data_IF_788978137058
#
_entry.id   IF_788978137058
#
_cell.length_a   1.000
_cell.length_b   1.000
_cell.length_c   1.000
_cell.angle_alpha   90.00
_cell.angle_beta   90.00
_cell.angle_gamma   90.00
#
_symmetry.space_group_name_H-M   'P 1'
#
loop_
_entity.id
_entity.type
_entity.pdbx_description
1 polymer ?
#
# COMPACT_ATOMS: atom_id res chain seq x y z
N UNK A 1 -24.96 -19.59 -22.06
CA UNK A 1 -25.00 -18.09 -22.27
C UNK A 1 -24.18 -17.71 -20.75
N UNK A 2 -23.01 -17.82 -20.79
CA UNK A 2 -22.16 -17.58 -19.33
C UNK A 2 -21.96 -15.98 -18.96
N UNK A 3 -22.70 -16.11 -17.86
CA UNK A 3 -22.37 -14.89 -17.32
C UNK A 3 -21.26 -14.36 -16.85
N UNK A 4 -20.69 -13.56 -17.55
CA UNK A 4 -19.11 -13.08 -16.97
C UNK A 4 -19.68 -12.10 -15.62
N UNK A 5 -19.29 -12.44 -14.91
CA UNK A 5 -19.22 -11.45 -13.52
C UNK A 5 -18.19 -10.59 -13.96
N UNK A 6 -19.48 -9.12 -13.97
CA UNK A 6 -19.25 -8.05 -14.40
C UNK A 6 -19.02 -7.07 -12.88
N UNK A 7 -17.64 -6.22 -13.60
CA UNK A 7 -17.29 -5.68 -12.46
C UNK A 7 -18.64 -5.02 -11.65
N UNK A 8 -18.59 -4.49 -10.48
CA UNK A 8 -19.44 -3.83 -9.94
C UNK A 8 -19.79 -2.30 -10.50
N UNK A 9 -20.50 -1.68 -10.27
CA UNK A 9 -21.17 -0.19 -11.34
C UNK A 9 -19.79 0.54 -10.59
N UNK A 10 -19.62 0.63 -9.15
CA UNK A 10 -18.83 1.84 -8.33
C UNK A 10 -17.44 1.83 -9.37
N UNK A 11 -16.75 0.57 -9.63
CA UNK A 11 -15.38 0.38 -10.58
C UNK A 11 -15.58 1.14 -11.47
N UNK A 12 -17.15 1.50 -12.49
CA UNK A 12 -17.38 1.63 -13.61
C UNK A 12 -17.52 3.62 -13.35
N UNK A 13 -17.97 3.79 -12.13
CA UNK A 13 -17.87 5.56 -12.12
C UNK A 13 -16.30 5.75 -11.37
N UNK A 14 -15.77 4.71 -10.83
CA UNK A 14 -14.20 5.36 -10.62
C UNK A 14 -13.24 5.31 -11.72
N UNK A 15 -13.02 4.53 -12.34
CA UNK A 15 -12.82 4.69 -13.68
C UNK A 15 -13.26 6.17 -14.62
N UNK A 16 -14.32 6.49 -14.37
CA UNK A 16 -14.94 7.69 -15.40
C UNK A 16 -14.52 8.49 -14.61
N UNK A 17 -14.12 8.63 -13.11
CA UNK A 17 -14.03 10.39 -12.52
C UNK A 17 -12.33 10.15 -12.61
N UNK A 18 -11.68 9.48 -12.98
CA UNK A 18 -10.06 9.44 -12.87
C UNK A 18 -9.63 8.90 -14.52
N UNK A 19 -10.01 10.12 -15.54
CA UNK A 19 -9.15 10.37 -16.81
C UNK A 19 -7.82 10.22 -16.83
N UNK A 20 -6.76 10.59 -15.40
CA UNK A 20 -5.70 10.50 -15.56
C UNK A 20 -4.84 9.08 -15.56
N UNK A 21 -5.59 7.86 -15.51
CA UNK A 21 -5.49 7.03 -15.26
C UNK A 21 -4.83 6.36 -16.81
N UNK A 22 -5.43 7.05 -18.04
CA UNK A 22 -5.04 6.63 -19.20
C UNK A 22 -3.79 6.40 -19.39
N UNK A 23 -2.59 6.83 -18.61
CA UNK A 23 -1.45 6.58 -19.39
C UNK A 23 -1.01 5.78 -18.13
N UNK A 24 -1.58 5.16 -17.47
CA UNK A 24 -0.66 4.78 -16.08
C UNK A 24 -0.47 3.15 -16.46
N UNK A 25 0.49 2.67 -15.37
CA UNK A 25 0.35 1.02 -15.31
C UNK A 25 -0.54 0.63 -14.00
N UNK A 26 -1.81 0.03 -14.59
CA UNK A 26 -2.71 -0.10 -14.27
C UNK A 26 -2.92 -1.92 -13.66
N UNK A 27 -2.65 -2.56 -12.59
CA UNK A 27 -2.83 -3.79 -12.27
C UNK A 27 -3.78 -4.43 -11.27
N UNK A 28 -4.74 -5.10 -11.82
CA UNK A 28 -5.68 -5.32 -11.16
C UNK A 28 -5.87 -6.47 -10.58
N UNK A 29 -6.35 -6.33 -8.75
CA UNK A 29 -6.50 -7.28 -7.86
C UNK A 29 -7.52 -7.31 -7.50
N UNK A 30 -8.13 -8.71 -7.00
CA UNK A 30 -9.33 -8.17 -5.82
C UNK A 30 -9.63 -9.52 -5.40
N UNK A 31 -10.41 -9.81 -4.51
CA UNK A 31 -11.14 -11.17 -4.05
C UNK A 31 -12.25 -11.34 -4.64
N UNK A 32 -13.02 -12.54 -4.85
CA UNK A 32 -13.94 -13.23 -5.33
C UNK A 32 -15.01 -14.67 -4.53
N UNK A 33 -15.85 -14.95 -4.89
CA UNK A 33 -16.59 -15.85 -4.86
C UNK A 33 -16.83 -17.23 -5.54
N UNK A 34 -15.85 -17.55 -6.50
CA UNK A 34 -15.40 -17.93 -7.50
C UNK A 34 -15.28 -17.60 -8.82
N UNK A 35 -15.88 -16.54 -8.98
CA UNK A 35 -16.02 -15.89 -10.64
C UNK A 35 -14.66 -15.45 -11.15
N UNK A 36 -13.83 -15.22 -10.27
CA UNK A 36 -12.54 -14.71 -10.81
C UNK A 36 -12.42 -13.27 -11.06
N UNK A 37 -11.14 -12.57 -11.57
CA UNK A 37 -11.19 -10.97 -11.62
C UNK A 37 -10.93 -11.07 -13.00
N UNK A 38 -10.87 -12.16 -13.76
CA UNK A 38 -10.74 -11.55 -15.30
C UNK A 38 -11.31 -10.36 -16.22
N UNK A 39 -12.45 -10.09 -15.68
CA UNK A 39 -13.59 -9.06 -16.72
C UNK A 39 -12.84 -7.95 -16.38
N UNK A 40 -12.44 -7.38 -15.43
CA UNK A 40 -11.34 -5.96 -14.75
C UNK A 40 -10.38 -5.59 -16.03
N UNK A 41 -9.99 -6.62 -15.94
CA UNK A 41 -8.85 -6.02 -17.22
C UNK A 41 -9.19 -5.83 -18.69
N UNK A 42 -10.86 -6.14 -18.92
CA UNK A 42 -10.96 -6.16 -20.15
C UNK A 42 -12.06 -4.55 -20.05
N UNK A 43 -12.78 -4.43 -18.59
CA UNK A 43 -13.11 -3.23 -18.51
C UNK A 43 -12.33 -2.14 -18.56
N UNK A 44 -10.80 -2.26 -17.74
CA UNK A 44 -10.16 -1.03 -17.74
C UNK A 44 -9.52 -0.86 -19.41
N UNK A 45 -9.33 -1.85 -20.10
CA UNK A 45 -8.93 -1.54 -21.72
C UNK A 45 -9.94 -0.97 -22.19
N UNK A 46 -11.26 -1.32 -22.30
CA UNK A 46 -12.48 -0.47 -22.48
C UNK A 46 -12.64 0.92 -22.24
N UNK A 47 -12.04 1.42 -21.11
CA UNK A 47 -12.00 2.69 -20.42
C UNK A 47 -10.75 3.46 -20.40
N UNK A 48 -9.77 3.27 -20.81
CA UNK A 48 -8.71 3.23 -21.38
C UNK A 48 -7.43 2.31 -21.96
N UNK A 49 -7.67 2.75 -23.39
CA UNK A 49 -7.00 1.26 -24.38
C UNK A 49 -5.52 1.86 -24.50
N UNK A 50 -4.99 2.93 -23.77
CA UNK A 50 -3.69 3.21 -23.81
C UNK A 50 -2.52 3.04 -22.58
N UNK A 51 -3.46 2.66 -21.54
CA UNK A 51 -3.00 2.32 -20.44
C UNK A 51 -2.57 1.25 -20.62
N UNK A 52 -1.20 1.00 -19.86
CA UNK A 52 -0.51 -0.34 -19.38
C UNK A 52 -1.37 -1.19 -18.44
N UNK A 53 -1.99 -2.37 -18.92
CA UNK A 53 -2.97 -3.17 -17.81
C UNK A 53 -2.25 -4.29 -18.07
N UNK A 54 -1.39 -4.76 -16.55
CA UNK A 54 -1.10 -5.63 -16.56
C UNK A 54 -1.81 -7.27 -16.03
N UNK A 55 -1.05 -8.31 -16.09
CA UNK A 55 -2.30 -9.60 -15.62
C UNK A 55 -2.52 -9.23 -14.05
N UNK A 56 -4.37 -9.69 -13.91
CA UNK A 56 -5.24 -9.24 -12.84
C UNK A 56 -5.04 -10.95 -11.70
N UNK A 57 -5.02 -10.67 -10.63
CA UNK A 57 -4.94 -11.50 -9.32
C UNK A 57 -6.31 -11.18 -8.53
N UNK A 58 -7.07 -12.91 -8.86
CA UNK A 58 -7.78 -12.82 -7.96
C UNK A 58 -7.85 -14.07 -7.02
N UNK A 59 -7.99 -13.94 -6.09
CA UNK A 59 -8.11 -14.59 -4.39
C UNK A 59 -9.45 -15.42 -3.83
N UNK A 60 -9.89 -16.56 -3.97
CA UNK A 60 -10.90 -16.74 -3.78
C UNK A 60 -11.47 -16.80 -2.33
N UNK A 61 -12.24 -15.83 -2.07
CA UNK A 61 -12.73 -15.32 -0.29
C UNK A 61 -12.24 -15.87 0.63
N UNK A 62 -12.84 -17.63 0.51
CA UNK A 62 -12.11 -19.13 1.36
C UNK A 62 -11.07 -18.85 1.48
N UNK A 63 -10.11 -19.05 0.48
CA UNK A 63 -8.79 -18.74 0.77
C UNK A 63 -8.04 -17.68 1.19
N UNK A 64 -8.64 -16.48 1.96
CA UNK A 64 -7.72 -15.31 1.45
C UNK A 64 -6.78 -15.91 3.13
N UNK A 65 -7.20 -15.78 4.10
CA UNK A 65 -6.71 -16.48 5.31
C UNK A 65 -5.77 -17.44 5.43
N UNK A 66 -5.71 -18.32 4.12
CA UNK A 66 -4.76 -19.39 3.91
C UNK A 66 -3.22 -18.85 3.85
N UNK A 67 -2.12 -19.28 4.21
CA UNK A 67 -0.60 -19.15 3.86
C UNK A 67 -0.38 -19.24 2.63
N UNK A 68 -0.91 -19.89 2.19
CA UNK A 68 -0.75 -20.06 0.42
C UNK A 68 -1.61 -19.09 -0.11
N UNK A 69 -2.44 -18.37 -0.15
CA UNK A 69 -2.26 -16.85 -0.76
C UNK A 69 -1.65 -16.15 -0.53
N UNK A 70 -0.84 -15.74 0.92
CA UNK A 70 0.85 -14.63 0.85
C UNK A 70 1.49 -15.24 -0.04
N UNK A 71 1.65 -16.33 -0.38
CA UNK A 71 2.73 -17.08 -1.57
C UNK A 71 2.15 -16.27 -3.26
N UNK A 72 0.86 -16.71 -2.64
CA UNK A 72 0.41 -16.62 -4.29
C UNK A 72 0.68 -15.22 -5.05
N UNK A 73 0.62 -14.19 -3.80
CA UNK A 73 0.60 -12.76 -3.79
C UNK A 73 2.01 -12.07 -4.22
N UNK A 74 2.81 -13.21 -3.21
CA UNK A 74 4.43 -12.97 -3.71
C UNK A 74 5.03 -13.42 -4.66
N UNK A 75 4.49 -14.66 -5.46
CA UNK A 75 5.12 -14.90 -6.80
C UNK A 75 4.19 -14.00 -7.89
N UNK A 76 3.43 -13.54 -7.73
CA UNK A 76 2.41 -12.64 -8.69
C UNK A 76 3.16 -11.44 -8.54
N UNK A 77 3.40 -10.64 -7.69
CA UNK A 77 4.37 -9.17 -7.62
C UNK A 77 5.88 -9.43 -8.03
N UNK A 78 6.64 -10.86 -7.80
CA UNK A 78 7.60 -11.11 -8.43
C UNK A 78 7.56 -11.53 -9.57
N UNK A 79 6.63 -11.79 -10.50
CA UNK A 79 6.40 -12.19 -12.28
C UNK A 79 6.30 -10.81 -12.35
N UNK A 80 5.58 -9.89 -12.11
CA UNK A 80 5.59 -8.74 -12.79
C UNK A 80 6.77 -7.78 -12.35
N UNK A 81 7.17 -8.28 -11.69
CA UNK A 81 8.71 -7.25 -11.51
C UNK A 81 8.32 -5.99 -10.74
N UNK A 82 7.21 -6.09 -9.66
CA UNK A 82 6.42 -4.87 -9.01
C UNK A 82 7.83 -5.09 -7.64
N UNK A 83 7.92 -6.25 -7.37
CA UNK A 83 8.28 -6.44 -6.31
C UNK A 83 9.63 -5.92 -5.90
N UNK A 84 10.54 -5.20 -7.02
CA UNK A 84 12.10 -5.15 -6.90
C UNK A 84 12.21 -3.91 -6.37
N UNK A 85 11.46 -2.65 -6.36
CA UNK A 85 11.75 -1.42 -6.08
C UNK A 85 11.32 -1.42 -4.26
N UNK A 86 11.93 -1.92 -3.39
CA UNK A 86 11.91 -1.74 -2.58
C UNK A 86 11.53 -0.01 -2.43
N UNK A 87 10.51 0.27 -1.67
CA UNK A 87 10.11 1.52 -1.50
C UNK A 87 9.92 1.88 0.02
N UNK A 88 10.66 0.22 0.43
CA UNK A 88 11.31 0.39 1.98
C UNK A 88 12.14 1.76 2.06
N UNK A 89 11.58 2.22 2.91
CA UNK A 89 12.82 3.19 3.39
C UNK A 89 13.61 3.21 3.93
N UNK A 90 14.73 2.17 3.24
CA UNK A 90 15.66 1.75 3.74
C UNK A 90 16.73 2.43 4.60
N UNK A 91 16.55 3.63 4.22
CA UNK A 91 17.75 5.08 4.79
C UNK A 91 16.28 5.60 5.57
N UNK A 92 15.56 5.08 6.34
CA UNK A 92 15.43 6.11 7.98
C UNK A 92 17.07 6.21 7.88
N UNK A 93 17.94 7.08 7.73
CA UNK A 93 19.19 7.44 8.30
C UNK A 93 18.52 8.19 9.61
N UNK A 94 18.36 7.67 10.60
CA UNK A 94 18.67 8.08 12.28
C UNK A 94 19.90 9.05 11.85
N UNK A 95 19.82 9.67 11.57
CA UNK A 95 20.78 10.90 11.53
C UNK A 95 20.48 10.43 13.00
N UNK A 96 21.58 10.28 13.68
CA UNK A 96 21.99 10.68 15.02
C UNK A 96 22.35 11.84 15.22
N UNK A 97 20.90 12.91 15.85
CA UNK A 97 20.72 14.03 16.09
C UNK A 97 21.78 14.56 17.10
N UNK A 98 23.00 14.43 17.37
CA UNK A 98 24.01 14.55 18.43
C UNK A 98 23.24 15.84 19.06
N UNK A 99 22.64 16.88 18.76
CA UNK A 99 21.81 17.59 19.36
C UNK A 99 20.69 16.98 20.11
N UNK A 100 20.59 16.52 20.87
CA UNK A 100 19.92 15.62 21.72
C UNK A 100 18.92 16.80 22.91
N UNK A 101 18.07 17.21 21.83
CA UNK A 101 17.01 18.49 22.42
C UNK A 101 16.05 17.88 23.85
N UNK A 102 16.61 18.44 24.83
CA UNK A 102 15.36 17.72 26.13
C UNK A 102 14.60 18.38 25.50
N UNK A 103 12.78 17.91 25.76
CA UNK A 103 11.82 18.65 25.85
C UNK A 103 11.00 17.93 27.57
N UNK A 104 10.48 19.33 28.06
CA UNK A 104 9.78 19.18 28.60
C UNK A 104 8.50 18.33 29.09
N UNK A 105 7.71 18.19 30.08
CA UNK A 105 6.36 17.12 29.86
C UNK A 105 5.33 17.77 28.88
N UNK A 106 5.49 18.96 28.85
CA UNK A 106 4.62 19.39 27.77
C UNK A 106 4.97 19.73 26.69
N UNK A 107 5.97 19.33 26.22
CA UNK A 107 6.02 19.01 24.86
C UNK A 107 6.84 20.19 24.20
N UNK A 108 7.66 20.89 25.42
CA UNK A 108 8.42 22.18 24.86
C UNK A 108 9.94 22.21 24.77
N UNK A 109 11.08 22.01 23.86
CA UNK A 109 11.76 22.42 23.92
C UNK A 109 13.27 22.87 25.35
N UNK A 110 13.99 22.40 25.64
CA UNK A 110 14.24 22.63 27.15
C UNK A 110 15.83 22.40 27.02
N UNK A 111 16.29 23.92 27.03
CA UNK A 111 17.64 23.81 27.47
C UNK A 111 18.37 23.11 29.08
N UNK A 112 17.37 23.59 29.38
CA UNK A 112 17.58 23.49 31.23
C UNK A 112 17.26 22.32 31.36
N UNK A 113 18.27 21.58 31.99
CA UNK A 113 18.02 19.68 32.50
C UNK A 113 18.14 19.32 33.99
N UNK A 114 17.20 20.30 34.69
CA UNK A 114 16.23 20.14 35.96
C UNK A 114 14.63 20.05 35.86
N UNK A 115 14.54 18.95 36.99
CA UNK A 115 13.58 18.25 37.11
C UNK A 115 13.10 17.51 36.14
N UNK A 116 11.46 16.99 35.94
CA UNK A 116 11.76 15.87 34.74
C UNK A 116 11.38 16.20 33.39
N UNK A 117 12.26 15.57 32.63
CA UNK A 117 12.43 15.78 31.49
C UNK A 117 12.15 14.81 30.56
N UNK A 118 11.79 14.48 29.16
CA UNK A 118 12.52 13.85 28.23
C UNK A 118 13.32 13.46 27.47
N UNK A 119 14.53 12.48 26.87
CA UNK A 119 15.64 12.52 26.03
C UNK A 119 15.54 11.14 25.53
N UNK A 120 16.04 11.38 24.37
CA UNK A 120 15.70 10.05 23.44
C UNK A 120 14.37 8.90 23.96
N UNK A 121 13.30 9.67 23.97
CA UNK A 121 12.69 8.48 24.31
C UNK A 121 12.10 8.33 25.87
N UNK A 122 13.28 8.38 26.76
CA UNK A 122 13.15 8.09 28.15
C UNK A 122 13.02 8.90 28.86
N UNK A 123 12.46 9.10 29.97
CA UNK A 123 12.21 9.96 31.16
C UNK A 123 13.48 10.50 32.18
N UNK A 124 14.29 11.25 32.51
CA UNK A 124 15.02 11.18 33.45
C UNK A 124 14.64 12.79 34.48
N UNK A 125 14.84 12.28 35.51
CA UNK A 125 14.79 13.51 36.87
C UNK A 125 16.54 13.93 37.50
N UNK A 126 16.19 15.37 37.19
CA UNK A 126 17.50 15.80 37.70
C UNK A 126 17.21 16.29 38.88
N UNK A 127 18.03 16.29 39.91
CA UNK A 127 17.94 17.16 41.41
C UNK A 127 18.80 18.48 41.38
#
# INVERSE_FOLDING_TARGET
MTLRARPPMIIRTFLEAHPELADKTIIPFGTHGGSGVGSYTTLIKEYFPNATVLESLGIAGVSIRDASSRQTVENWLKKLGVGKQSTAITNVRTRSVENSVSYTLNGRPSNNQRGLYIKNGKKYVSK
#
